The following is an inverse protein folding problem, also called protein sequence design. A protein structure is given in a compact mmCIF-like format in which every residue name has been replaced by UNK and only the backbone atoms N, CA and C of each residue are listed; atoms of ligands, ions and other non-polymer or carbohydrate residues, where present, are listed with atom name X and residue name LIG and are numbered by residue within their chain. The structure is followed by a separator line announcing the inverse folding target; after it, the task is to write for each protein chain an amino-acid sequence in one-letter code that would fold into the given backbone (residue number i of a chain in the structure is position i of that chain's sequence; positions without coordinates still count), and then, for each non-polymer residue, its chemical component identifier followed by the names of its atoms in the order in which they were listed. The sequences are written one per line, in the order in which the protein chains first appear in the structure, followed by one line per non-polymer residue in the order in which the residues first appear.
data_IF_396725951058
#
_entry.id   IF_396725951058
#
_cell.length_a   1.000
_cell.length_b   1.000
_cell.length_c   1.000
_cell.angle_alpha   90.00
_cell.angle_beta   90.00
_cell.angle_gamma   90.00
#
_symmetry.space_group_name_H-M   'P 1'
#
loop_
_entity.id
_entity.type
_entity.pdbx_description
1 polymer ?
#
# COMPACT_ATOMS: atom_id res chain seq x y z
N UNK A 1 1.52 24.91 -78.65
CA UNK A 1 0.82 23.72 -78.92
C UNK A 1 2.04 22.11 -78.81
N UNK A 2 2.62 22.01 -79.82
CA UNK A 2 3.04 20.73 -80.12
C UNK A 2 4.61 20.70 -79.28
N UNK A 3 5.83 21.89 -79.05
CA UNK A 3 6.22 21.90 -78.47
C UNK A 3 6.25 22.00 -76.80
N UNK A 4 4.61 22.98 -76.23
CA UNK A 4 4.58 22.87 -74.55
C UNK A 4 4.14 21.61 -74.46
N UNK A 5 3.37 20.46 -75.54
CA UNK A 5 3.17 19.05 -75.26
C UNK A 5 4.40 18.28 -74.71
N UNK A 6 5.48 18.57 -75.57
CA UNK A 6 6.07 17.29 -75.52
C UNK A 6 6.71 17.72 -74.13
N UNK A 7 7.09 19.17 -73.59
CA UNK A 7 7.70 19.90 -72.71
C UNK A 7 7.15 19.35 -71.03
N UNK A 8 5.51 18.88 -71.21
CA UNK A 8 4.49 18.58 -70.04
C UNK A 8 4.81 17.11 -69.91
N UNK A 9 5.13 16.08 -71.18
CA UNK A 9 5.40 14.84 -71.31
C UNK A 9 6.41 14.55 -70.52
N UNK A 10 7.36 15.14 -70.95
CA UNK A 10 8.75 15.18 -69.68
C UNK A 10 8.74 15.32 -68.36
N UNK A 11 8.42 16.50 -68.16
CA UNK A 11 7.89 17.16 -66.80
C UNK A 11 7.09 15.76 -65.99
N UNK A 12 6.19 15.19 -66.82
CA UNK A 12 5.48 13.83 -65.82
C UNK A 12 6.32 12.71 -65.91
N UNK A 13 6.78 12.73 -67.15
CA UNK A 13 7.82 11.27 -66.98
C UNK A 13 8.93 11.81 -65.70
N UNK A 14 9.45 12.82 -65.62
CA UNK A 14 10.38 13.23 -64.70
C UNK A 14 9.94 12.72 -62.68
N UNK A 15 8.31 13.46 -62.72
CA UNK A 15 7.58 13.16 -61.60
C UNK A 15 6.97 11.63 -61.04
N UNK A 16 6.68 11.02 -62.09
CA UNK A 16 6.98 9.64 -61.95
C UNK A 16 7.79 8.67 -61.33
N UNK A 17 8.88 9.13 -62.16
CA UNK A 17 9.82 9.09 -62.14
C UNK A 17 10.55 8.98 -60.10
N UNK A 18 9.96 10.07 -60.02
CA UNK A 18 10.75 10.52 -58.75
C UNK A 18 9.67 10.05 -57.63
N UNK A 19 8.40 9.88 -57.97
CA UNK A 19 7.71 9.20 -57.22
C UNK A 19 7.55 7.40 -56.75
N UNK A 20 8.58 6.77 -57.70
CA UNK A 20 8.71 5.95 -58.09
C UNK A 20 9.66 5.23 -56.82
N UNK A 21 10.77 6.59 -57.01
CA UNK A 21 12.18 5.95 -55.81
C UNK A 21 11.53 6.07 -54.64
N UNK A 22 10.76 7.61 -54.33
CA UNK A 22 10.35 7.87 -52.81
C UNK A 22 9.49 6.56 -52.27
N UNK A 23 8.88 5.47 -53.33
CA UNK A 23 7.92 4.75 -53.13
C UNK A 23 8.72 3.76 -52.57
N UNK A 24 9.81 3.26 -53.97
CA UNK A 24 10.80 2.25 -53.07
C UNK A 24 11.82 2.73 -51.75
N UNK A 25 11.87 3.98 -51.47
CA UNK A 25 12.77 4.17 -50.35
C UNK A 25 11.85 3.96 -48.76
N UNK A 26 10.60 4.41 -49.20
CA UNK A 26 9.60 3.71 -48.35
C UNK A 26 8.96 2.90 -48.30
N UNK A 27 9.41 2.03 -48.90
CA UNK A 27 8.75 0.36 -48.94
C UNK A 27 10.07 -0.51 -48.21
N UNK A 28 11.61 0.40 -48.33
CA UNK A 28 12.83 -0.51 -47.69
C UNK A 28 12.86 0.52 -45.94
N UNK A 29 12.33 1.18 -46.03
CA UNK A 29 12.09 1.78 -43.67
C UNK A 29 11.68 1.15 -43.55
N UNK A 30 10.04 1.12 -44.35
CA UNK A 30 8.54 -0.10 -43.87
C UNK A 30 9.44 -1.39 -43.88
N UNK A 31 10.25 -2.42 -44.19
CA UNK A 31 10.82 -3.67 -43.71
C UNK A 31 11.52 -3.69 -42.74
N UNK A 32 12.31 -2.51 -43.00
CA UNK A 32 13.02 -1.73 -41.60
C UNK A 32 12.45 -2.22 -40.16
N UNK A 33 11.58 -1.20 -40.24
CA UNK A 33 10.77 -0.73 -38.93
C UNK A 33 10.03 -2.36 -38.65
N UNK A 34 9.93 -3.13 -39.62
CA UNK A 34 8.96 -3.85 -39.56
C UNK A 34 10.13 -5.43 -38.78
N UNK A 35 11.09 -5.48 -39.31
CA UNK A 35 12.19 -6.36 -38.61
C UNK A 35 12.55 -6.07 -36.96
N UNK A 36 12.75 -4.56 -36.92
CA UNK A 36 13.03 -3.77 -35.75
C UNK A 36 11.91 -4.73 -34.71
N UNK A 37 10.66 -4.13 -35.18
CA UNK A 37 9.31 -4.42 -34.07
C UNK A 37 9.51 -5.79 -34.18
N UNK A 38 9.57 -7.06 -35.01
CA UNK A 38 9.51 -8.65 -35.07
C UNK A 38 10.89 -8.94 -33.75
N UNK A 39 11.87 -8.11 -33.77
CA UNK A 39 12.77 -8.20 -32.78
C UNK A 39 13.15 -8.10 -31.41
N UNK A 40 12.20 -6.85 -31.44
CA UNK A 40 11.18 -6.40 -30.40
C UNK A 40 10.46 -7.28 -29.20
N UNK A 41 9.31 -8.12 -30.51
CA UNK A 41 8.52 -9.06 -30.07
C UNK A 41 8.86 -10.30 -29.19
N UNK A 42 10.28 -10.63 -29.92
CA UNK A 42 11.11 -11.52 -29.70
C UNK A 42 11.59 -11.77 -28.68
N UNK A 43 12.55 -10.06 -28.16
CA UNK A 43 12.80 -10.24 -26.64
C UNK A 43 12.17 -10.09 -25.40
N UNK A 44 10.81 -9.31 -25.61
CA UNK A 44 9.35 -9.28 -24.84
C UNK A 44 9.21 -10.66 -24.18
N UNK A 45 9.24 -11.48 -25.79
CA UNK A 45 8.57 -13.03 -25.42
C UNK A 45 9.61 -13.90 -24.24
N UNK A 46 10.89 -13.33 -24.62
CA UNK A 46 12.27 -14.30 -23.95
C UNK A 46 11.83 -13.52 -22.89
N UNK A 47 11.79 -12.97 -22.46
CA UNK A 47 11.98 -11.68 -20.82
C UNK A 47 10.32 -11.74 -19.92
N UNK A 48 9.26 -12.31 -20.72
CA UNK A 48 7.80 -12.68 -20.33
C UNK A 48 8.25 -14.26 -19.86
N UNK A 49 8.85 -15.15 -20.73
CA UNK A 49 9.15 -16.40 -20.48
C UNK A 49 9.90 -16.95 -19.24
N UNK A 50 11.39 -16.07 -18.93
CA UNK A 50 11.75 -15.63 -17.55
C UNK A 50 11.27 -15.28 -16.36
N UNK A 51 10.13 -14.64 -16.25
CA UNK A 51 9.68 -13.91 -15.87
C UNK A 51 8.44 -14.46 -15.34
N UNK A 52 7.76 -15.55 -16.08
CA UNK A 52 7.11 -16.58 -15.58
C UNK A 52 8.03 -17.72 -14.80
N UNK A 53 8.89 -18.29 -15.41
CA UNK A 53 9.99 -19.24 -14.51
C UNK A 53 10.16 -18.88 -13.10
N UNK A 54 10.64 -17.59 -12.91
CA UNK A 54 11.02 -17.16 -11.44
C UNK A 54 9.69 -17.00 -10.72
N UNK A 55 8.66 -16.30 -11.55
CA UNK A 55 7.06 -16.46 -10.69
C UNK A 55 6.79 -17.80 -9.93
N UNK A 56 7.00 -19.02 -10.89
CA UNK A 56 6.84 -20.39 -10.37
C UNK A 56 7.98 -20.90 -9.75
N UNK A 57 9.22 -20.54 -10.17
CA UNK A 57 9.91 -20.80 -8.63
C UNK A 57 9.77 -20.43 -6.95
N UNK A 58 9.32 -18.64 -7.01
CA UNK A 58 9.14 -18.16 -5.94
C UNK A 58 7.87 -18.96 -5.34
N UNK A 59 6.82 -19.03 -5.99
CA UNK A 59 5.82 -19.87 -5.29
C UNK A 59 6.26 -21.28 -5.09
N UNK A 60 6.51 -21.95 -5.14
CA UNK A 60 6.92 -23.17 -4.68
C UNK A 60 7.87 -23.01 -3.77
N UNK A 61 8.82 -21.79 -3.69
CA UNK A 61 9.83 -21.64 -2.32
C UNK A 61 8.47 -21.42 -1.10
N UNK A 62 7.60 -20.04 -1.79
CA UNK A 62 6.60 -20.25 -0.35
C UNK A 62 5.54 -20.97 -0.19
N UNK A 63 5.71 -21.63 -1.33
CA UNK A 63 4.65 -22.94 -0.50
C UNK A 63 5.56 -24.40 0.38
N UNK A 64 6.89 -24.60 0.48
CA UNK A 64 7.97 -24.91 1.13
C UNK A 64 7.22 -24.56 2.63
N UNK A 65 8.07 -22.65 2.95
CA UNK A 65 7.98 -22.12 3.42
C UNK A 65 6.30 -22.26 4.15
N UNK A 66 5.57 -22.52 3.86
CA UNK A 66 4.09 -22.87 4.67
C UNK A 66 3.82 -23.92 5.08
N UNK A 67 4.41 -25.10 4.00
CA UNK A 67 4.50 -26.70 4.87
C UNK A 67 5.24 -26.50 6.00
N UNK A 68 6.31 -26.14 6.20
CA UNK A 68 7.61 -26.37 7.38
C UNK A 68 6.82 -25.71 8.29
N UNK A 69 5.94 -24.41 8.54
CA UNK A 69 5.22 -23.79 9.18
C UNK A 69 3.74 -24.28 10.08
N UNK A 70 3.64 -25.08 8.83
CA UNK A 70 2.49 -26.02 9.35
C UNK A 70 2.51 -27.16 10.14
N UNK A 71 4.20 -27.68 10.11
CA UNK A 71 4.20 -28.71 11.12
C UNK A 71 4.81 -28.44 12.01
N UNK A 72 5.71 -27.02 11.84
CA UNK A 72 5.80 -26.22 13.35
C UNK A 72 4.61 -26.35 14.50
N UNK A 73 3.48 -25.35 13.49
CA UNK A 73 1.90 -25.32 14.35
C UNK A 73 1.89 -26.23 14.91
N UNK A 74 1.77 -27.77 14.20
CA UNK A 74 1.41 -29.03 14.68
C UNK A 74 2.17 -29.40 15.75
N UNK A 75 3.11 -29.27 15.98
CA UNK A 75 4.01 -29.62 17.01
C UNK A 75 4.09 -29.00 18.37
N UNK A 76 4.02 -27.20 18.08
CA UNK A 76 3.39 -26.17 19.40
C UNK A 76 2.05 -26.89 20.06
N UNK A 77 1.08 -27.40 19.18
CA UNK A 77 0.17 -27.80 19.63
C UNK A 77 0.22 -29.05 20.47
N UNK A 78 1.00 -29.93 20.10
CA UNK A 78 1.17 -30.95 20.46
C UNK A 78 2.06 -30.76 21.70
N UNK A 79 2.60 -30.18 22.00
CA UNK A 79 3.38 -29.84 23.08
C UNK A 79 2.31 -28.87 23.76
N UNK A 80 1.64 -27.84 23.77
CA UNK A 80 0.37 -27.43 24.33
C UNK A 80 -0.69 -28.46 25.06
N UNK A 81 -0.72 -29.46 24.41
CA UNK A 81 -1.77 -30.51 24.79
C UNK A 81 -0.89 -31.40 26.11
N UNK A 82 0.21 -31.57 25.59
CA UNK A 82 0.97 -32.14 26.61
C UNK A 82 1.34 -31.36 28.12
N UNK A 83 1.26 -30.41 27.72
CA UNK A 83 1.75 -29.32 29.29
C UNK A 83 0.05 -29.02 30.05
N UNK A 84 -0.95 -28.88 28.97
CA UNK A 84 -2.39 -28.91 29.87
C UNK A 84 -2.54 -30.49 30.61
N UNK A 85 -2.38 -31.23 30.10
CA UNK A 85 -2.25 -32.40 30.81
C UNK A 85 -1.62 -32.46 32.00
N UNK A 86 -0.06 -32.49 31.98
CA UNK A 86 0.55 -32.01 33.40
C UNK A 86 0.01 -30.98 34.36
N UNK A 87 -0.66 -29.89 33.98
CA UNK A 87 -1.09 -28.92 34.67
C UNK A 87 -2.17 -29.54 35.31
N UNK A 88 -2.95 -30.15 34.34
CA UNK A 88 -4.22 -31.17 35.21
C UNK A 88 -4.08 -31.72 36.30
N UNK A 89 -2.87 -32.57 35.97
CA UNK A 89 -2.07 -33.39 37.15
C UNK A 89 -1.61 -33.09 38.28
N UNK A 90 -1.03 -31.84 37.86
CA UNK A 90 -0.11 -31.06 39.22
C UNK A 90 -1.60 -30.26 39.65
N UNK A 91 -2.63 -30.13 39.02
CA UNK A 91 -3.57 -29.28 39.83
C UNK A 91 -4.35 -30.60 40.95
N UNK A 92 -4.83 -31.52 40.04
CA UNK A 92 -5.09 -32.79 41.34
C UNK A 92 -4.26 -33.34 42.13
N UNK A 93 -3.08 -32.68 42.35
CA UNK A 93 -2.04 -33.42 43.06
C UNK A 93 -2.02 -32.23 44.34
N UNK A 94 -2.52 -30.76 43.75
CA UNK A 94 -2.24 -29.46 44.63
C UNK A 94 -3.64 -29.73 45.95
N UNK A 95 -5.12 -30.98 45.67
CA UNK A 95 -5.78 -30.66 46.40
C UNK A 95 -6.71 -29.40 45.91
N UNK A 96 -6.61 -28.48 45.03
CA UNK A 96 -7.97 -27.99 43.89
C UNK A 96 -8.89 -29.06 43.30
N UNK A 97 -9.54 -29.19 44.26
CA UNK A 97 -11.53 -29.47 43.73
C UNK A 97 -11.87 -28.17 42.56
N UNK A 98 -11.31 -28.42 41.33
CA UNK A 98 -12.06 -28.26 39.79
C UNK A 98 -13.67 -28.17 40.47
N UNK A 99 -14.34 -27.22 40.63
CA UNK A 99 -16.07 -27.40 41.14
C UNK A 99 -16.38 -27.52 39.25
N UNK A 100 -16.86 -29.09 39.61
CA UNK A 100 -17.55 -29.63 37.87
C UNK A 100 -18.62 -28.79 37.80
N UNK A 101 -18.82 -28.63 36.21
CA UNK A 101 -20.25 -27.86 35.81
C UNK A 101 -21.39 -27.94 36.45
N UNK A 102 -22.36 -26.46 36.74
CA UNK A 102 -23.31 -27.17 36.66
C UNK A 102 -23.96 -26.61 35.27
N UNK A 103 -24.89 -27.84 35.03
CA UNK A 103 -25.01 -28.30 34.14
C UNK A 103 -26.93 -27.03 33.78
N UNK A 104 -27.07 -26.37 33.20
CA UNK A 104 -28.37 -25.47 32.76
C UNK A 104 -28.52 -25.65 31.38
N UNK A 105 -29.49 -26.55 30.94
CA UNK A 105 -29.97 -26.97 29.49
C UNK A 105 -30.17 -26.33 28.31
N UNK A 106 -29.93 -26.35 27.38
CA UNK A 106 -30.83 -25.91 26.07
C UNK A 106 -32.36 -26.18 26.24
N UNK A 107 -32.46 -24.85 26.34
CA UNK A 107 -33.76 -24.52 25.76
C UNK A 107 -33.76 -23.33 24.99
N UNK A 108 -34.01 -22.97 23.43
CA UNK A 108 -33.84 -22.06 22.84
C UNK A 108 -34.94 -20.72 23.03
N UNK A 109 -34.41 -19.38 22.19
CA UNK A 109 -34.97 -18.16 21.61
C UNK A 109 -34.76 -17.16 22.50
N UNK A 110 -34.33 -16.33 22.15
CA UNK A 110 -34.07 -14.59 21.71
C UNK A 110 -33.30 -13.84 22.57
N UNK A 111 -33.11 -12.76 21.90
CA UNK A 111 -32.72 -11.67 22.80
C UNK A 111 -31.57 -11.18 23.19
N UNK A 112 -30.07 -10.99 22.72
CA UNK A 112 -29.93 -9.49 23.07
C UNK A 112 -29.05 -9.34 24.56
N UNK A 113 -27.86 -9.47 24.63
CA UNK A 113 -27.28 -8.99 26.09
C UNK A 113 -26.00 -9.24 25.92
N UNK A 114 -25.26 -8.53 25.03
CA UNK A 114 -23.50 -8.15 25.41
C UNK A 114 -22.82 -7.27 24.88
N UNK A 115 -23.72 -5.88 24.73
CA UNK A 115 -23.44 -4.54 24.67
C UNK A 115 -23.50 -4.15 26.61
N UNK A 116 -22.53 -4.05 27.04
CA UNK A 116 -22.17 -3.58 28.32
C UNK A 116 -20.96 -3.00 28.55
N UNK A 117 -19.60 -3.60 28.27
CA UNK A 117 -18.45 -2.95 28.90
C UNK A 117 -17.78 -2.58 27.69
N UNK A 118 -18.07 -1.86 26.60
CA UNK A 118 -17.04 -1.37 25.31
C UNK A 118 -17.31 0.16 25.72
N UNK A 119 -18.72 0.59 26.57
CA UNK A 119 -19.17 2.13 26.49
C UNK A 119 -18.92 3.20 27.60
N UNK A 120 -17.74 2.60 28.68
CA UNK A 120 -17.01 3.48 29.51
C UNK A 120 -15.85 4.20 29.47
N UNK A 121 -15.03 2.68 28.30
CA UNK A 121 -14.12 3.66 28.25
C UNK A 121 -13.83 5.45 27.28
N UNK A 122 -14.41 5.08 26.52
CA UNK A 122 -15.09 6.12 24.94
C UNK A 122 -15.91 7.13 25.77
N UNK A 123 -16.76 7.18 26.60
CA UNK A 123 -17.59 8.34 27.15
C UNK A 123 -16.01 8.85 28.38
N UNK A 124 -15.42 8.34 29.22
CA UNK A 124 -14.28 8.82 30.23
C UNK A 124 -13.12 9.70 28.97
N UNK A 125 -12.87 9.21 27.83
CA UNK A 125 -12.72 10.06 27.36
C UNK A 125 -12.94 11.35 26.51
N UNK A 126 -14.49 11.29 26.14
CA UNK A 126 -15.12 12.43 25.32
C UNK A 126 -15.53 13.68 26.93
N UNK A 127 -15.51 12.83 28.27
CA UNK A 127 -15.89 13.84 29.03
C UNK A 127 -14.37 14.49 29.59
N UNK A 128 -13.35 13.78 29.52
CA UNK A 128 -12.06 14.72 29.84
C UNK A 128 -11.75 15.63 28.69
N UNK A 129 -12.20 15.08 27.19
CA UNK A 129 -11.96 16.60 25.88
C UNK A 129 -12.86 17.90 26.39
N UNK A 130 -14.56 17.57 26.99
CA UNK A 130 -14.55 18.75 27.93
C UNK A 130 -14.47 19.49 29.04
N UNK A 131 -13.45 19.20 29.58
CA UNK A 131 -12.95 19.93 30.52
C UNK A 131 -11.75 20.76 30.58
N UNK A 132 -11.15 20.27 29.46
CA UNK A 132 -10.17 20.63 28.82
C UNK A 132 -10.42 22.22 28.10
N UNK A 133 -11.27 22.62 28.73
CA UNK A 133 -11.05 24.40 27.78
C UNK A 133 -9.83 25.34 28.17
N UNK A 134 -9.53 26.26 27.01
CA UNK A 134 -8.31 27.19 27.43
C UNK A 134 -8.17 28.05 28.37
N UNK A 135 -7.06 27.80 29.53
CA UNK A 135 -6.14 28.61 30.10
C UNK A 135 -4.71 28.46 30.22
N UNK A 136 -3.78 28.84 30.03
CA UNK A 136 -2.24 28.58 30.20
C UNK A 136 -1.84 27.44 29.71
N UNK A 137 -1.05 28.05 28.08
CA UNK A 137 0.17 27.40 28.27
C UNK A 137 0.88 28.63 27.21
N UNK A 138 0.99 29.67 27.80
CA UNK A 138 2.16 30.53 27.35
C UNK A 138 3.24 30.03 27.96
N UNK A 139 4.35 28.99 27.26
CA UNK A 139 5.06 28.20 28.26
C UNK A 139 6.04 27.07 27.40
N UNK A 140 5.72 26.92 26.09
CA UNK A 140 6.47 25.78 25.61
C UNK A 140 6.33 26.06 23.84
N UNK A 141 7.36 27.35 23.20
CA UNK A 141 7.79 27.85 22.42
C UNK A 141 8.96 27.39 22.08
N UNK A 142 9.08 26.02 22.18
CA UNK A 142 10.81 25.93 22.18
C UNK A 142 11.04 26.32 20.58
N UNK A 143 12.04 27.74 20.75
CA UNK A 143 12.54 28.33 19.26
C UNK A 143 12.81 27.10 18.19
N UNK A 144 12.46 26.31 17.23
CA UNK A 144 12.87 25.71 16.41
C UNK A 144 13.75 26.95 15.40
N UNK A 145 15.01 26.18 15.44
CA UNK A 145 15.99 27.33 14.29
C UNK A 145 15.54 27.47 12.96
N UNK A 146 15.25 28.85 12.20
CA UNK A 146 14.97 29.28 10.95
C UNK A 146 15.78 28.17 10.07
N UNK A 147 15.77 26.87 9.55
CA UNK A 147 16.16 26.37 8.38
C UNK A 147 15.31 27.31 7.30
N UNK A 148 15.78 27.88 6.22
CA UNK A 148 15.26 28.11 5.42
C UNK A 148 15.48 27.48 4.07
N UNK A 149 13.93 27.80 3.09
CA UNK A 149 13.83 27.38 1.53
C UNK A 149 14.71 25.71 1.24
N UNK A 150 13.41 25.03 1.35
CA UNK A 150 11.86 25.10 0.47
C UNK A 150 10.85 23.70 1.19
N UNK A 151 9.79 24.27 1.72
CA UNK A 151 8.81 23.73 2.41
C UNK A 151 8.47 22.86 1.15
N UNK A 152 9.07 21.67 1.04
CA UNK A 152 8.57 20.58 0.20
C UNK A 152 7.40 19.57 0.76
N UNK A 153 6.42 20.08 0.51
CA UNK A 153 5.04 19.59 1.64
C UNK A 153 4.90 18.09 1.11
N UNK A 154 5.14 17.39 2.12
CA UNK A 154 4.82 15.63 2.25
C UNK A 154 3.56 15.08 2.61
N UNK A 155 2.94 14.21 1.74
CA UNK A 155 2.03 13.58 2.07
C UNK A 155 2.02 12.19 2.54
N UNK A 156 1.63 12.12 3.99
CA UNK A 156 1.99 10.30 4.53
C UNK A 156 0.46 10.07 4.49
N UNK A 157 -0.13 8.87 4.03
CA UNK A 157 -1.41 8.25 4.48
C UNK A 157 -1.02 6.99 5.76
N UNK A 158 -1.33 6.84 6.46
CA UNK A 158 -1.68 5.82 7.84
C UNK A 158 -2.69 5.26 7.29
N UNK A 159 -2.86 3.85 8.07
CA UNK A 159 -3.36 2.47 8.11
C UNK A 159 -4.93 3.15 7.83
N UNK A 160 -5.50 4.01 8.47
CA UNK A 160 -6.69 4.57 8.56
C UNK A 160 -7.49 6.12 8.09
N UNK A 161 -6.34 6.01 7.30
CA UNK A 161 -6.70 6.89 6.38
C UNK A 161 -6.36 8.41 7.19
N UNK A 162 -5.55 8.25 8.15
CA UNK A 162 -4.99 9.82 8.70
C UNK A 162 -4.22 10.53 8.07
N UNK A 163 -4.25 11.74 6.71
CA UNK A 163 -3.85 12.25 6.70
C UNK A 163 -2.55 13.22 6.91
N UNK A 164 -1.42 13.03 7.10
CA UNK A 164 -0.29 14.28 7.87
C UNK A 164 -0.37 14.99 6.48
N UNK A 165 -0.43 16.53 6.26
CA UNK A 165 0.56 17.14 5.76
C UNK A 165 1.13 18.11 6.54
N UNK A 166 2.16 18.36 6.71
CA UNK A 166 3.53 18.14 7.26
C UNK A 166 3.26 19.80 8.33
N UNK A 167 2.40 20.53 7.21
CA UNK A 167 1.94 22.13 7.46
C UNK A 167 0.51 22.56 8.20
N UNK A 168 -0.48 21.12 8.23
CA UNK A 168 -1.46 21.71 8.55
C UNK A 168 -2.29 20.40 8.95
N UNK A 169 -2.20 19.55 10.19
CA UNK A 169 -2.89 18.36 10.12
C UNK A 169 -4.62 18.43 9.98
N UNK A 170 -4.48 17.74 8.83
CA UNK A 170 -6.22 17.54 8.16
C UNK A 170 -6.16 16.03 8.39
N UNK A 171 -7.55 15.68 8.96
CA UNK A 171 -8.08 14.33 9.02
C UNK A 171 -8.91 14.40 8.15
N UNK A 172 -8.44 13.43 7.04
CA UNK A 172 -9.71 13.02 5.15
C UNK A 172 -9.79 11.34 5.15
N UNK A 173 -10.73 10.68 6.13
CA UNK A 173 -10.85 9.69 5.54
C UNK A 173 -11.58 8.89 4.24
N UNK A 174 -10.57 8.42 3.56
CA UNK A 174 -10.12 7.98 2.32
C UNK A 174 -11.43 6.76 1.91
N UNK A 175 -12.40 7.25 2.52
CA UNK A 175 -13.89 5.90 2.63
C UNK A 175 -14.21 5.85 0.81
N UNK A 176 -13.75 6.64 -0.29
CA UNK A 176 -14.16 6.61 -1.79
C UNK A 176 -12.71 6.12 -2.81
N UNK A 177 -11.49 6.63 -2.06
CA UNK A 177 -10.33 5.35 -3.51
C UNK A 177 -9.45 4.38 -3.44
N UNK A 178 -10.36 3.32 -2.53
CA UNK A 178 -9.86 1.70 -2.82
C UNK A 178 -10.22 1.18 -3.75
N UNK A 179 -9.44 0.82 -4.45
CA UNK A 179 -10.81 -0.51 -5.77
C UNK A 179 -10.29 -1.63 -4.65
N UNK A 180 -11.43 -2.44 -4.61
CA UNK A 180 -12.15 -3.81 -4.28
C UNK A 180 -11.42 -4.42 -5.33
N UNK A 181 -10.78 -5.60 -5.33
CA UNK A 181 -10.53 -6.84 -5.88
C UNK A 181 -10.69 -8.02 -5.47
N UNK A 182 -11.40 -8.94 -6.39
CA UNK A 182 -11.75 -10.01 -5.31
C UNK A 182 -10.03 -11.20 -5.75
N UNK A 183 -9.53 -11.43 -4.55
CA UNK A 183 -8.57 -12.76 -4.83
C UNK A 183 -8.94 -14.23 -5.19
N UNK A 184 -8.28 -14.87 -5.84
CA UNK A 184 -8.58 -15.74 -7.00
C UNK A 184 -9.03 -17.02 -5.89
N UNK A 185 -7.76 -17.09 -4.51
CA UNK A 185 -8.00 -17.71 -3.41
C UNK A 185 -9.20 -17.58 -2.45
N UNK A 186 -9.47 -16.52 -2.12
CA UNK A 186 -10.62 -16.51 -1.03
C UNK A 186 -11.35 -14.78 -1.66
N UNK A 187 -12.89 -15.93 -2.17
CA UNK A 187 -13.73 -14.81 -2.39
C UNK A 187 -14.09 -14.13 -1.65
N UNK A 188 -14.13 -14.77 -0.39
CA UNK A 188 -14.45 -13.81 0.78
C UNK A 188 -13.63 -12.76 1.82
N UNK A 189 -12.72 -12.71 1.08
CA UNK A 189 -12.03 -11.22 1.19
C UNK A 189 -11.19 -10.49 0.37
N UNK A 190 -12.12 -9.25 -0.01
CA UNK A 190 -11.75 -8.69 -0.91
C UNK A 190 -10.04 -7.89 -0.67
N UNK A 191 -9.63 -7.68 -1.52
CA UNK A 191 -8.20 -7.39 -1.50
C UNK A 191 -8.64 -5.70 -1.71
N UNK A 192 -8.30 -5.18 -1.08
CA UNK A 192 -8.36 -3.31 -0.89
C UNK A 192 -6.77 -3.01 -1.68
N UNK A 193 -6.91 -2.27 -2.29
CA UNK A 193 -5.48 -1.87 -2.80
C UNK A 193 -5.76 -0.04 -2.71
N UNK A 194 -4.64 0.54 -2.21
CA UNK A 194 -4.32 1.73 -1.94
C UNK A 194 -3.36 2.46 -2.98
N UNK A 195 -4.09 3.03 -3.63
CA UNK A 195 -3.97 3.68 -5.37
C UNK A 195 -3.04 4.97 -4.76
N UNK A 196 -2.14 5.39 -4.55
CA UNK A 196 -1.82 6.82 -4.59
C UNK A 196 -1.86 8.23 -5.85
N UNK A 197 -1.64 7.28 -7.19
CA UNK A 197 -2.26 8.04 -8.13
C UNK A 197 -3.59 8.48 -8.51
N UNK A 198 -4.28 7.77 -7.65
CA UNK A 198 -5.78 8.16 -7.51
C UNK A 198 -5.61 9.81 -6.94
N UNK A 199 -5.36 10.07 -5.93
CA UNK A 199 -4.86 11.14 -5.02
C UNK A 199 -4.51 12.32 -5.50
N UNK A 200 -3.14 12.10 -6.40
CA UNK A 200 -2.33 12.68 -7.42
C UNK A 200 -3.04 13.19 -8.25
N UNK A 201 -4.03 12.38 -9.01
CA UNK A 201 -4.60 13.05 -10.31
C UNK A 201 -6.13 13.69 -9.51
N UNK A 202 -6.59 13.71 -8.59
CA UNK A 202 -7.38 14.77 -7.72
C UNK A 202 -8.67 14.22 -7.87
N UNK A 203 -9.07 12.39 -8.26
CA UNK A 203 -9.85 12.08 -8.64
C UNK A 203 -11.47 11.81 -7.42
N UNK A 204 -10.82 12.59 -6.42
CA UNK A 204 -11.75 12.90 -5.89
C UNK A 204 -11.89 14.59 -5.52
N UNK A 205 -12.62 14.83 -6.21
CA UNK A 205 -12.62 16.59 -6.71
C UNK A 205 -13.19 17.24 -5.20
N UNK A 206 -13.27 16.54 -3.84
CA UNK A 206 -12.98 17.17 -2.82
C UNK A 206 -12.24 17.60 -2.39
N UNK A 207 -10.86 16.75 -2.43
CA UNK A 207 -9.59 16.82 -1.86
C UNK A 207 -8.77 18.65 -1.97
N UNK A 208 -8.29 18.81 -0.67
CA UNK A 208 -8.09 19.96 -0.78
C UNK A 208 -6.55 20.90 -1.31
N UNK A 209 -5.87 19.60 -2.28
CA UNK A 209 -5.00 20.24 -2.85
C UNK A 209 -4.96 20.05 -4.21
N UNK A 210 -4.13 20.81 -4.99
CA UNK A 210 -4.61 20.79 -6.59
C UNK A 210 -3.81 19.47 -7.05
N UNK A 211 -4.81 19.09 -8.46
CA UNK A 211 -4.15 18.01 -9.16
C UNK A 211 -2.39 17.87 -9.77
N UNK A 212 -2.04 16.90 -9.53
CA UNK A 212 -0.38 17.01 -8.99
C UNK A 212 0.48 17.78 -8.09
N UNK A 213 -0.22 18.29 -7.17
CA UNK A 213 0.34 18.93 -5.96
C UNK A 213 1.22 18.08 -5.50
N UNK A 214 0.95 16.43 -5.46
CA UNK A 214 1.35 15.42 -5.01
C UNK A 214 1.78 14.70 -5.88
N UNK A 215 2.71 13.73 -6.01
CA UNK A 215 3.52 12.80 -6.72
C UNK A 215 4.49 11.83 -5.81
N UNK A 216 5.12 11.15 -6.37
CA UNK A 216 5.72 9.92 -6.01
C UNK A 216 6.95 10.27 -5.05
N UNK A 217 7.32 11.99 -5.72
CA UNK A 217 8.53 12.66 -5.20
C UNK A 217 8.57 12.70 -3.91
N UNK A 218 7.31 13.34 -3.57
CA UNK A 218 6.70 13.92 -2.40
C UNK A 218 5.59 13.56 -1.77
N UNK A 219 5.31 11.85 -1.70
CA UNK A 219 4.03 10.96 -0.98
C UNK A 219 4.68 9.70 -0.65
N UNK A 220 4.23 9.51 0.56
CA UNK A 220 4.69 8.73 0.96
C UNK A 220 3.47 7.70 1.60
N UNK A 221 3.26 6.25 1.53
CA UNK A 221 2.28 5.28 1.99
C UNK A 221 2.39 4.84 3.06
N UNK A 222 2.11 4.54 4.10
CA UNK A 222 2.09 4.34 5.72
C UNK A 222 1.25 2.88 5.74
N UNK A 223 1.69 1.60 5.74
CA UNK A 223 0.62 0.82 6.11
C UNK A 223 1.39 -0.69 6.66
N UNK A 224 0.38 -0.96 7.58
CA UNK A 224 0.59 -2.95 7.78
C UNK A 224 0.88 -3.92 6.96
N UNK A 225 0.38 -3.77 5.48
CA UNK A 225 0.40 -4.32 4.54
C UNK A 225 0.90 -4.15 3.15
N UNK A 226 1.48 -4.99 3.22
CA UNK A 226 2.48 -4.67 1.63
C UNK A 226 1.68 -4.43 0.46
N UNK A 227 0.78 -5.85 0.48
CA UNK A 227 -0.06 -5.65 -0.39
C UNK A 227 -0.70 -4.53 -1.08
N UNK A 228 -1.14 -3.95 -0.47
CA UNK A 228 -1.76 -2.71 -0.37
C UNK A 228 -1.47 -1.45 -1.32
N UNK A 229 0.26 -1.51 -1.18
CA UNK A 229 0.78 -0.45 -2.42
C UNK A 229 1.19 -1.53 -3.34
N UNK A 230 0.42 -2.68 -3.99
CA UNK A 230 1.16 -3.34 -5.34
C UNK A 230 1.05 -2.53 -6.29
N UNK A 231 0.02 -1.76 -6.66
CA UNK A 231 -0.02 -0.52 -7.86
C UNK A 231 0.77 0.67 -7.31
N UNK A 232 1.24 1.02 -6.83
CA UNK A 232 2.11 2.25 -6.35
C UNK A 232 3.97 2.47 -6.76
N UNK A 233 3.97 3.33 -7.44
CA UNK A 233 5.77 3.22 -7.79
C UNK A 233 6.39 3.07 -7.08
N UNK A 234 7.81 1.87 -7.56
CA UNK A 234 8.85 1.57 -6.09
C UNK A 234 9.22 2.89 -5.50
N UNK A 235 9.24 2.55 -3.61
CA UNK A 235 10.13 3.40 -3.33
C UNK A 235 8.58 4.79 -2.79
N UNK A 236 7.72 4.14 -2.33
CA UNK A 236 6.93 4.99 -2.18
C UNK A 236 5.62 4.79 -0.97
N UNK A 237 6.22 3.94 -0.56
CA UNK A 237 5.16 2.55 0.75
C UNK A 237 6.45 2.20 1.66
N UNK A 238 6.08 2.15 2.57
CA UNK A 238 7.21 1.82 4.28
C UNK A 238 5.52 1.23 4.85
N UNK A 239 6.60 -0.29 5.44
CA UNK A 239 5.36 -1.09 5.90
C UNK A 239 5.82 -1.38 7.46
N UNK A 240 4.61 -1.25 8.23
CA UNK A 240 5.02 -1.15 10.00
C UNK A 240 4.77 -2.66 10.13
N UNK A 241 4.81 -2.92 11.24
CA UNK A 241 4.35 -3.84 12.41
C UNK A 241 3.30 -3.49 12.83
N UNK A 242 2.17 -4.06 12.49
CA UNK A 242 0.90 -3.60 12.88
C UNK A 242 0.71 -2.97 14.23
N UNK A 243 -0.46 -2.16 14.61
CA UNK A 243 -0.28 -1.99 15.75
C UNK A 243 -0.88 -2.93 17.45
N UNK A 244 -0.26 -3.28 17.88
CA UNK A 244 -0.71 -3.91 19.22
C UNK A 244 -1.36 -3.17 20.26
N UNK A 245 -2.24 -2.99 20.83
CA UNK A 245 -2.73 -2.51 22.05
C UNK A 245 -2.57 -3.29 23.20
N UNK A 246 -2.15 -4.15 23.24
CA UNK A 246 -1.47 -4.97 24.31
C UNK A 246 0.00 -4.66 24.51
N UNK A 247 0.17 -4.41 23.78
CA UNK A 247 1.97 -3.68 23.73
C UNK A 247 2.36 -2.74 24.16
N UNK A 248 2.16 -2.30 25.47
CA UNK A 248 2.55 -1.14 26.59
C UNK A 248 3.79 -0.50 25.89
N UNK A 249 4.70 -0.92 25.42
CA UNK A 249 6.03 -0.41 25.18
C UNK A 249 6.07 -0.13 23.60
N UNK A 250 4.64 -0.67 23.03
CA UNK A 250 4.45 0.28 21.59
C UNK A 250 5.06 2.02 21.74
N UNK A 251 6.21 2.18 21.21
CA UNK A 251 6.66 3.86 21.46
C UNK A 251 7.02 4.31 19.79
N UNK A 252 6.42 3.31 18.72
CA UNK A 252 7.42 3.73 17.56
C UNK A 252 6.81 5.15 16.84
N UNK A 253 5.72 5.37 17.12
CA UNK A 253 5.37 6.82 16.73
C UNK A 253 5.25 7.77 17.72
N UNK A 254 6.12 7.33 19.39
CA UNK A 254 5.96 8.02 20.21
C UNK A 254 6.78 8.94 20.08
N UNK A 255 7.25 10.06 20.73
CA UNK A 255 8.29 10.91 21.31
C UNK A 255 10.07 10.27 21.05
N UNK A 256 10.80 10.13 19.64
CA UNK A 256 11.59 9.79 19.90
C UNK A 256 11.77 8.61 19.68
N UNK A 257 10.44 7.77 18.95
CA UNK A 257 10.39 6.56 18.41
C UNK A 257 10.78 6.39 17.08
N UNK A 258 11.03 5.39 16.79
CA UNK A 258 11.98 4.95 15.08
C UNK A 258 11.32 5.50 14.11
N UNK A 259 10.11 5.14 14.24
CA UNK A 259 8.98 5.71 12.66
C UNK A 259 8.79 7.11 12.83
N UNK A 260 8.64 7.83 14.48
CA UNK A 260 8.93 9.06 14.28
C UNK A 260 9.99 9.90 13.68
N UNK A 261 11.29 9.21 13.93
CA UNK A 261 11.99 9.83 13.51
C UNK A 261 12.86 9.87 11.91
N UNK A 262 12.01 8.57 11.63
CA UNK A 262 12.50 8.62 10.52
C UNK A 262 11.71 9.52 9.07
N UNK A 263 9.90 9.51 9.59
CA UNK A 263 9.54 10.00 9.30
C UNK A 263 9.91 11.46 9.03
N UNK A 264 10.40 12.61 10.19
CA UNK A 264 11.09 13.65 10.08
C UNK A 264 11.75 13.95 9.18
N UNK A 265 13.15 13.00 9.35
CA UNK A 265 14.16 12.88 8.27
C UNK A 265 13.70 12.89 7.01
N UNK A 266 12.49 12.07 6.66
CA UNK A 266 12.33 11.48 5.60
C UNK A 266 11.40 13.09 4.86
N UNK A 267 10.49 14.00 5.58
CA UNK A 267 10.05 15.25 5.38
C UNK A 267 10.98 16.00 5.42
N UNK A 268 12.57 16.35 5.68
CA UNK A 268 13.66 17.28 5.33
C UNK A 268 14.50 16.74 3.54
N UNK A 269 13.96 15.57 3.49
CA UNK A 269 14.70 15.09 2.09
C UNK A 269 14.29 15.65 0.69
N UNK A 270 14.55 15.94 -0.35
CA UNK A 270 14.10 16.68 -1.44
C UNK A 270 13.05 15.41 -1.96
N UNK A 271 12.99 14.14 -1.75
CA UNK A 271 12.61 13.66 -2.50
C UNK A 271 12.82 12.11 -2.23
N UNK A 272 11.17 11.09 -1.63
CA UNK A 272 10.92 10.20 -1.40
C UNK A 272 11.23 8.98 -1.84
N UNK A 273 11.16 8.77 -3.14
CA UNK A 273 11.95 7.84 -3.75
C UNK A 273 13.24 7.77 -3.47
N UNK A 274 14.22 8.79 -3.43
CA UNK A 274 15.82 8.87 -3.39
C UNK A 274 16.35 8.53 -1.74
N UNK A 275 15.06 8.84 -0.78
CA UNK A 275 15.20 8.52 0.92
C UNK A 275 15.50 7.38 1.25
N UNK A 276 14.17 6.51 0.21
CA UNK A 276 13.84 5.20 0.61
C UNK A 276 14.72 3.94 0.39
#
# INVERSE_FOLDING_TARGET
MVAENEQLKEELREKANTLEQELLLFKEENEKLKEELEKKVNTLKQDLLLCKEENEKFKEELREKVNTLEQDLLLCKEENEKLKEELNKKGQQAGIVMVKGMDVGEKGDDVDKRDADCGIIERQFLSKKKELKLDNMEGLLIERPLISKTKQKLLILDVNGLLLHIDSMFVFGLQGQNEIWMTIENNAKPLMLKQLVKLWDKDDPNLPWEKREYNESNSLLVDDSPYKALLNPAHTAIFLTSFDFCNKNDNLLGHGGDIRMYLERLATSENVQKYI
#
